data_IF_314944327188
#
_entry.id   IF_314944327188
#
_cell.length_a   1.000
_cell.length_b   1.000
_cell.length_c   1.000
_cell.angle_alpha   90.00
_cell.angle_beta   90.00
_cell.angle_gamma   90.00
#
_symmetry.space_group_name_H-M   'P 1'
#
loop_
_entity.id
_entity.type
_entity.pdbx_description
1 polymer ?
#
# COMPACT_ATOMS: atom_id res chain seq x y z
N UNK A 1 14.42 10.45 1.57
CA UNK A 1 14.28 10.36 -0.04
C UNK A 1 15.29 11.34 -0.66
N UNK A 2 16.03 10.83 -1.76
CA UNK A 2 17.16 11.44 -2.23
C UNK A 2 16.05 12.84 -3.72
N UNK A 3 16.75 13.83 -4.15
CA UNK A 3 15.85 14.63 -4.01
C UNK A 3 15.46 14.44 -6.16
N UNK A 4 15.96 13.20 -7.02
CA UNK A 4 15.39 12.63 -7.92
C UNK A 4 14.21 11.69 -7.32
N UNK A 5 14.12 11.07 -6.28
CA UNK A 5 12.87 10.53 -5.85
C UNK A 5 11.93 11.29 -5.10
N UNK A 6 11.84 12.32 -4.82
CA UNK A 6 11.03 13.71 -4.24
C UNK A 6 10.40 14.17 -5.68
N UNK A 7 11.08 14.30 -6.91
CA UNK A 7 10.99 15.15 -7.97
C UNK A 7 9.96 13.99 -9.18
N UNK A 8 10.07 12.46 -8.74
CA UNK A 8 9.31 11.18 -9.52
C UNK A 8 8.07 11.20 -8.83
N UNK A 9 8.17 11.27 -7.42
CA UNK A 9 6.87 10.92 -6.15
C UNK A 9 6.43 12.31 -6.69
N UNK A 10 6.36 13.54 -6.50
CA UNK A 10 5.43 14.65 -7.10
C UNK A 10 5.26 14.93 -8.43
N UNK A 11 6.10 14.61 -9.21
CA UNK A 11 5.46 14.62 -10.58
C UNK A 11 4.43 13.27 -10.86
N UNK A 12 4.89 12.07 -10.24
CA UNK A 12 4.24 10.97 -11.10
C UNK A 12 2.68 10.91 -9.54
N UNK A 13 2.68 11.17 -8.54
CA UNK A 13 1.89 10.78 -7.19
C UNK A 13 2.76 8.89 -7.02
N UNK A 14 3.69 8.41 -7.57
CA UNK A 14 4.24 6.79 -7.19
C UNK A 14 5.66 6.61 -7.26
N UNK A 15 6.20 6.06 -6.29
CA UNK A 15 7.96 5.65 -6.63
C UNK A 15 7.77 4.03 -7.07
N UNK A 16 8.62 3.26 -8.10
CA UNK A 16 8.92 2.53 -8.45
C UNK A 16 10.30 1.98 -7.67
N UNK A 17 10.61 1.27 -6.55
CA UNK A 17 11.93 0.62 -5.80
C UNK A 17 11.91 -0.48 -6.36
N UNK A 18 12.69 -0.50 -7.57
CA UNK A 18 13.49 -1.87 -7.90
C UNK A 18 14.65 -2.88 -7.12
N UNK A 19 14.20 -3.95 -6.63
CA UNK A 19 14.98 -4.82 -5.81
C UNK A 19 14.78 -4.78 -4.53
N UNK A 20 13.94 -4.38 -4.15
CA UNK A 20 13.80 -3.93 -2.13
C UNK A 20 14.69 -5.08 -1.43
N UNK A 21 13.59 -6.30 -1.70
CA UNK A 21 14.23 -7.55 -1.12
C UNK A 21 15.17 -8.39 -1.66
N UNK A 22 16.20 -8.91 -0.87
CA UNK A 22 16.65 -10.22 -1.13
C UNK A 22 16.38 -10.99 -1.90
N UNK A 23 16.93 -11.95 -2.56
CA UNK A 23 16.54 -13.44 -2.60
C UNK A 23 16.24 -14.14 -1.53
N UNK A 24 16.82 -14.15 -0.72
CA UNK A 24 16.16 -15.04 0.75
C UNK A 24 15.22 -13.90 1.17
N UNK A 25 14.56 -12.68 1.26
CA UNK A 25 13.58 -12.40 1.84
C UNK A 25 12.55 -11.97 0.73
N UNK A 26 12.91 -12.41 -0.46
CA UNK A 26 11.63 -12.50 -1.10
C UNK A 26 11.15 -14.36 -1.57
N UNK A 27 12.32 -14.98 -1.00
CA UNK A 27 11.36 -16.84 -0.89
C UNK A 27 10.97 -16.48 0.25
N UNK A 28 11.35 -16.23 1.74
CA UNK A 28 10.66 -16.00 2.94
C UNK A 28 9.36 -15.73 2.21
N UNK A 29 8.60 -14.71 2.45
CA UNK A 29 7.90 -14.19 2.06
C UNK A 29 6.90 -14.80 1.05
N UNK A 30 7.01 -15.14 0.31
CA UNK A 30 6.55 -15.93 -1.44
C UNK A 30 6.39 -17.06 -0.09
N UNK A 31 7.26 -17.90 -0.11
CA UNK A 31 6.98 -19.17 1.20
C UNK A 31 5.69 -18.97 2.21
N UNK A 32 5.24 -18.01 2.74
CA UNK A 32 5.21 -17.53 4.15
C UNK A 32 3.34 -17.33 3.17
N UNK A 33 3.43 -16.25 2.32
CA UNK A 33 2.04 -15.87 1.49
C UNK A 33 1.56 -17.16 0.55
N UNK A 34 2.32 -18.00 -0.12
CA UNK A 34 1.65 -19.32 0.00
C UNK A 34 1.05 -20.63 0.56
N UNK A 35 1.48 -20.41 1.97
CA UNK A 35 0.94 -21.36 3.17
C UNK A 35 -0.35 -20.32 3.55
N UNK A 36 -0.38 -19.14 3.51
CA UNK A 36 -1.34 -18.29 4.10
C UNK A 36 -2.87 -18.58 2.72
N UNK A 37 -2.67 -18.51 1.69
CA UNK A 37 -3.24 -18.79 0.33
C UNK A 37 -3.80 -20.18 0.60
N UNK A 38 -2.82 -21.25 0.73
CA UNK A 38 -3.05 -22.68 0.40
C UNK A 38 -3.89 -23.09 1.84
N UNK A 39 -3.67 -22.45 2.91
CA UNK A 39 -4.30 -22.94 4.05
C UNK A 39 -5.75 -23.45 4.44
N UNK A 40 -6.49 -24.27 4.46
CA UNK A 40 -7.56 -24.61 4.66
C UNK A 40 -8.57 -23.63 5.27
N UNK A 41 -9.58 -22.87 5.32
CA UNK A 41 -10.06 -21.91 6.10
C UNK A 41 -10.42 -22.21 7.71
N UNK A 42 -10.68 -23.51 7.61
CA UNK A 42 -10.65 -24.05 9.32
C UNK A 42 -9.53 -24.25 10.01
N UNK A 43 -8.34 -23.79 9.05
CA UNK A 43 -7.16 -24.18 9.98
C UNK A 43 -6.03 -22.60 10.15
N UNK A 44 -7.24 -21.58 9.17
CA UNK A 44 -6.79 -20.11 9.79
C UNK A 44 -6.41 -19.84 11.57
N UNK A 45 -5.72 -19.05 11.56
CA UNK A 45 -5.51 -18.46 13.42
C UNK A 45 -6.66 -17.65 13.86
N UNK A 46 -7.11 -17.30 14.66
CA UNK A 46 -8.04 -16.47 14.72
C UNK A 46 -8.05 -14.95 14.39
N UNK A 47 -9.14 -14.62 13.71
CA UNK A 47 -9.20 -13.24 13.22
C UNK A 47 -8.26 -13.08 11.87
N UNK A 48 -7.95 -14.19 10.96
CA UNK A 48 -7.31 -14.58 9.57
C UNK A 48 -8.50 -14.56 8.97
N UNK A 49 -8.47 -14.68 8.13
CA UNK A 49 -9.71 -14.86 6.44
C UNK A 49 -9.35 -14.22 5.38
N UNK A 50 -10.29 -14.53 4.63
CA UNK A 50 -10.08 -13.76 3.12
C UNK A 50 -11.75 -13.39 2.55
N UNK A 51 -11.37 -12.05 2.20
CA UNK A 51 -12.53 -11.21 1.26
C UNK A 51 -12.67 -12.13 -0.34
N UNK A 52 -13.51 -12.46 -0.19
CA UNK A 52 -13.69 -13.16 -1.99
C UNK A 52 -14.63 -12.21 -2.12
N UNK A 53 -14.19 -10.89 -3.09
CA UNK A 53 -14.83 -9.90 -3.55
C UNK A 53 -15.83 -10.56 -4.77
N UNK A 54 -16.87 -9.74 -4.89
CA UNK A 54 -17.96 -10.26 -5.93
C UNK A 54 -17.01 -10.86 -7.63
N UNK A 55 -15.98 -9.95 -7.65
CA UNK A 55 -15.12 -9.85 -8.64
C UNK A 55 -14.25 -10.87 -8.67
N UNK A 56 -13.74 -12.05 -7.84
CA UNK A 56 -12.91 -13.06 -7.84
C UNK A 56 -11.90 -12.48 -7.25
N UNK A 57 -11.36 -10.98 -7.12
CA UNK A 57 -10.31 -10.88 -6.21
C UNK A 57 -10.49 -11.21 -4.63
N UNK A 58 -9.33 -12.51 -4.35
CA UNK A 58 -9.53 -12.61 -3.22
C UNK A 58 -8.29 -11.81 -2.42
N UNK A 59 -8.22 -10.98 -1.65
CA UNK A 59 -7.67 -10.68 -0.67
C UNK A 59 -7.77 -11.13 0.67
N UNK A 60 -6.85 -11.20 1.27
CA UNK A 60 -6.46 -12.16 2.41
C UNK A 60 -6.17 -11.09 3.56
N UNK A 61 -6.48 -11.06 4.73
CA UNK A 61 -7.07 -10.09 5.62
C UNK A 61 -5.47 -10.44 6.62
N UNK A 62 -4.64 -9.25 6.75
CA UNK A 62 -3.90 -9.17 7.69
C UNK A 62 -2.64 -10.06 7.78
N UNK A 63 -2.47 -9.72 6.60
CA UNK A 63 -1.35 -10.79 5.52
C UNK A 63 0.05 -10.48 6.00
N UNK A 64 0.15 -9.36 6.46
CA UNK A 64 1.34 -9.23 7.02
C UNK A 64 2.09 -9.78 8.60
N UNK A 65 0.59 -9.89 9.49
CA UNK A 65 0.72 -10.55 10.70
C UNK A 65 0.93 -11.98 10.55
N UNK A 66 0.67 -12.75 9.34
CA UNK A 66 0.34 -14.23 9.20
C UNK A 66 2.03 -15.01 9.34
N UNK A 67 3.17 -14.38 9.11
CA UNK A 67 3.91 -14.79 9.40
C UNK A 67 5.20 -13.57 9.24
N UNK A 68 6.37 -13.82 9.96
CA UNK A 68 7.52 -12.92 10.52
C UNK A 68 7.87 -12.49 9.07
N UNK A 69 8.44 -13.56 8.34
CA UNK A 69 8.85 -12.92 6.76
C UNK A 69 7.95 -12.27 6.47
N UNK A 70 6.60 -11.77 6.68
CA UNK A 70 5.75 -11.04 5.74
C UNK A 70 5.90 -9.48 7.10
N UNK A 71 5.76 -9.85 8.25
CA UNK A 71 5.62 -8.44 9.21
C UNK A 71 7.07 -7.60 9.39
N UNK A 72 8.16 -8.38 9.19
CA UNK A 72 9.30 -7.61 9.15
C UNK A 72 9.66 -6.41 7.69
N UNK A 73 8.69 -6.97 6.97
CA UNK A 73 8.45 -5.97 5.39
C UNK A 73 7.64 -4.85 6.02
N UNK A 74 6.90 -4.72 6.89
CA UNK A 74 6.25 -3.15 7.19
C UNK A 74 7.43 -2.46 8.25
N UNK A 75 8.55 -2.74 8.17
CA UNK A 75 9.44 -1.97 8.88
C UNK A 75 10.68 -2.01 8.15
N UNK A 76 10.79 -2.66 6.98
CA UNK A 76 11.94 -2.80 5.98
C UNK A 76 13.23 -2.00 6.12
N UNK A 77 14.30 -1.83 6.24
CA UNK A 77 15.46 -0.49 6.08
C UNK A 77 14.82 0.47 4.65
N UNK A 78 14.94 -0.61 3.66
CA UNK A 78 14.82 0.22 2.18
C UNK A 78 13.60 1.20 2.19
N UNK A 79 12.31 0.54 2.74
CA UNK A 79 11.17 1.67 3.17
C UNK A 79 11.20 2.95 4.03
N UNK A 80 11.94 2.50 4.94
CA UNK A 80 11.99 3.67 6.35
C UNK A 80 12.09 4.79 5.65
N UNK A 81 13.08 5.14 5.24
CA UNK A 81 13.16 6.96 4.92
C UNK A 81 11.89 7.17 4.50
N UNK A 82 11.22 6.70 3.68
CA UNK A 82 10.41 6.98 2.63
C UNK A 82 8.73 7.40 4.01
N UNK A 83 8.57 6.40 4.83
CA UNK A 83 8.04 6.43 6.34
C UNK A 83 8.41 8.00 6.92
N UNK A 84 9.55 8.05 7.02
CA UNK A 84 9.90 9.14 7.90
C UNK A 84 9.67 10.45 7.21
N UNK A 85 10.15 10.45 5.81
CA UNK A 85 9.86 11.68 5.41
C UNK A 85 8.27 11.61 5.41
N UNK A 86 7.63 11.48 4.56
CA UNK A 86 6.17 10.94 3.98
C UNK A 86 4.92 11.65 5.39
N UNK A 87 5.72 10.93 6.52
CA UNK A 87 4.82 10.79 7.72
C UNK A 87 5.51 12.30 8.81
N UNK A 88 6.02 12.93 8.48
CA UNK A 88 7.29 14.11 9.47
C UNK A 88 7.80 13.08 10.84
N UNK A 89 8.42 11.82 10.06
CA UNK A 89 8.84 10.62 11.31
C UNK A 89 7.56 10.25 12.13
N UNK A 90 6.50 10.28 11.95
CA UNK A 90 5.66 10.18 12.98
C UNK A 90 4.46 8.75 11.91
N UNK A 91 4.86 7.70 12.02
CA UNK A 91 4.20 6.33 10.78
C UNK A 91 2.98 5.63 11.79
N UNK A 92 2.64 5.80 11.20
CA UNK A 92 1.40 4.22 11.68
C UNK A 92 0.86 3.48 10.52
N UNK A 93 1.17 2.19 10.83
CA UNK A 93 0.96 1.03 10.07
C UNK A 93 -0.85 0.99 10.30
N UNK A 94 -1.60 1.03 9.20
CA UNK A 94 -2.92 1.22 9.64
C UNK A 94 -3.80 0.45 9.18
N UNK A 95 -3.28 -0.61 8.20
CA UNK A 95 -4.02 -1.62 7.44
C UNK A 95 -3.10 -2.68 6.45
N UNK A 96 -3.57 -3.35 5.83
CA UNK A 96 -2.80 -4.31 4.65
C UNK A 96 -3.84 -4.84 4.12
N UNK A 97 -3.05 -6.00 3.15
CA UNK A 97 -4.22 -6.70 1.98
C UNK A 97 -2.86 -7.78 1.54
N UNK A 98 -2.90 -8.97 1.62
CA UNK A 98 -2.08 -9.84 1.03
C UNK A 98 -3.34 -10.38 -0.07
N UNK A 99 -3.09 -9.83 -1.31
CA UNK A 99 -3.78 -9.59 -2.79
C UNK A 99 -3.19 -11.00 -3.46
N UNK A 100 -4.04 -11.61 -3.80
CA UNK A 100 -4.01 -13.03 -4.86
C UNK A 100 -4.86 -13.28 -6.01
N UNK A 101 -4.26 -12.84 -7.12
CA UNK A 101 -5.12 -12.76 -8.33
C UNK A 101 -4.86 -14.00 -9.29
N UNK A 102 -6.09 -15.02 -10.09
CA UNK A 102 -5.57 -16.04 -10.89
C UNK A 102 -5.89 -15.00 -12.04
N UNK A 103 -6.05 -15.72 -13.38
CA UNK A 103 -6.06 -16.11 -14.40
C UNK A 103 -7.65 -15.46 -14.53
N UNK A 104 -7.83 -14.73 -15.13
CA UNK A 104 -9.19 -14.27 -15.11
C UNK A 104 -9.77 -13.54 -14.29
N UNK A 105 -9.21 -13.14 -13.02
CA UNK A 105 -9.67 -12.13 -11.99
C UNK A 105 -9.93 -11.27 -12.09
N UNK A 106 -11.28 -10.37 -12.10
CA UNK A 106 -12.05 -9.10 -12.78
C UNK A 106 -10.69 -8.04 -12.82
N UNK A 107 -10.73 -7.23 -12.86
CA UNK A 107 -10.70 -5.53 -12.52
C UNK A 107 -11.15 -4.86 -11.70
N UNK A 108 -10.41 -3.91 -11.05
CA UNK A 108 -10.56 -3.34 -9.90
C UNK A 108 -11.15 -1.67 -10.78
N UNK A 109 -11.95 -1.25 -10.50
CA UNK A 109 -11.89 -0.18 -11.39
C UNK A 109 -11.03 1.10 -10.83
N UNK A 110 -10.93 1.83 -11.75
CA UNK A 110 -10.12 3.56 -11.10
C UNK A 110 -10.94 4.21 -10.01
N UNK A 111 -10.35 4.33 -9.31
CA UNK A 111 -11.36 5.15 -7.91
C UNK A 111 -9.89 5.89 -7.19
N UNK A 112 -10.56 6.48 -6.19
CA UNK A 112 -9.55 7.16 -5.24
C UNK A 112 -9.33 8.31 -6.01
N UNK A 113 -8.70 9.92 -5.80
CA UNK A 113 -8.27 10.67 -6.49
C UNK A 113 -8.67 11.87 -5.72
N UNK A 114 -8.07 12.62 -5.52
CA UNK A 114 -8.85 14.46 -4.98
C UNK A 114 -10.12 14.43 -5.06
N UNK A 115 -10.66 14.87 -3.62
CA UNK A 115 -11.91 15.31 -3.83
C UNK A 115 -12.46 16.39 -2.17
N UNK A 116 -12.32 17.38 -2.93
CA UNK A 116 -11.88 18.15 -1.55
C UNK A 116 -13.58 18.96 -1.02
N UNK A 117 -14.47 18.49 -1.93
CA UNK A 117 -15.51 18.63 -1.37
C UNK A 117 -15.82 17.66 -0.37
N UNK A 118 -15.52 16.27 -0.24
CA UNK A 118 -15.77 15.22 0.79
C UNK A 118 -14.60 15.46 2.30
N UNK A 119 -13.30 16.08 1.97
CA UNK A 119 -12.39 16.72 2.89
C UNK A 119 -11.75 17.71 2.83
N UNK A 120 -12.66 19.00 2.93
CA UNK A 120 -11.75 19.96 2.87
C UNK A 120 -10.63 20.82 3.93
N UNK A 121 -10.58 20.08 5.02
CA UNK A 121 -9.73 20.68 5.86
C UNK A 121 -8.45 19.86 6.13
N UNK A 122 -8.61 18.44 5.02
CA UNK A 122 -7.60 17.47 5.47
C UNK A 122 -6.36 17.73 4.45
N UNK A 123 -5.12 18.23 4.31
CA UNK A 123 -4.10 18.24 3.39
C UNK A 123 -3.80 16.55 3.41
N UNK A 124 -3.74 15.86 2.52
CA UNK A 124 -3.67 15.03 2.20
C UNK A 124 -2.12 14.66 1.49
N UNK A 125 -2.18 15.52 0.92
CA UNK A 125 -0.17 15.75 -0.02
C UNK A 125 -0.24 16.90 0.33
N UNK A 126 0.98 17.81 0.11
CA UNK A 126 1.65 18.57 0.54
C UNK A 126 3.40 19.08 0.80
N UNK A 127 3.73 19.97 -0.05
CA UNK A 127 5.24 20.32 0.51
C UNK A 127 5.35 21.01 1.46
N UNK A 128 6.40 21.02 2.79
CA UNK A 128 7.11 21.56 3.97
C UNK A 128 8.47 21.38 3.94
N UNK A 129 9.45 22.81 4.09
CA UNK A 129 10.11 22.17 4.06
C UNK A 129 11.23 21.77 3.24
N UNK A 130 10.76 21.81 1.38
CA UNK A 130 11.33 21.10 0.89
C UNK A 130 11.14 19.15 0.70
N UNK A 131 10.42 18.85 1.59
CA UNK A 131 10.18 17.22 1.99
C UNK A 131 9.09 17.15 1.83
N UNK A 132 8.42 16.17 1.30
CA UNK A 132 6.98 15.54 0.93
C UNK A 132 6.31 15.35 2.50
N UNK A 133 5.18 15.54 2.63
CA UNK A 133 4.33 15.35 3.30
C UNK A 133 3.10 14.37 2.86
N UNK A 134 2.94 13.37 3.08
CA UNK A 134 1.65 12.70 2.91
C UNK A 134 0.77 11.91 3.90
N UNK A 135 -0.09 12.45 4.55
CA UNK A 135 -0.66 11.96 5.21
C UNK A 135 -1.39 9.97 5.39
N UNK A 136 -1.39 9.62 3.88
CA UNK A 136 -2.55 8.45 3.95
C UNK A 136 -1.78 7.87 2.48
N UNK A 137 -0.72 6.88 2.66
CA UNK A 137 -0.02 6.13 1.49
C UNK A 137 0.07 4.64 1.59
N UNK A 138 0.53 3.85 0.51
CA UNK A 138 0.18 2.52 0.60
C UNK A 138 1.69 2.06 -0.37
N UNK A 139 2.28 0.93 0.10
CA UNK A 139 3.42 -0.08 -0.29
C UNK A 139 2.60 -0.94 -0.64
N UNK A 140 3.27 -1.64 -2.15
CA UNK A 140 2.85 -2.66 -3.03
C UNK A 140 4.15 -3.27 -2.99
N UNK A 141 4.25 -4.36 -2.25
CA UNK A 141 5.31 -5.79 -2.47
C UNK A 141 5.25 -6.50 -3.08
N UNK A 142 5.64 -6.80 -4.18
CA UNK A 142 5.19 -7.59 -5.65
C UNK A 142 6.20 -8.86 -5.09
N UNK A 143 5.60 -10.16 -4.85
CA UNK A 143 5.57 -11.32 -4.55
C UNK A 143 5.78 -12.43 -5.78
N UNK A 144 5.64 -11.64 -7.04
CA UNK A 144 5.36 -11.90 -8.12
C UNK A 144 5.75 -11.20 -9.37
N UNK A 145 6.46 -11.66 -10.55
CA UNK A 145 6.51 -10.65 -11.67
C UNK A 145 5.30 -10.17 -12.22
N UNK A 146 5.24 -8.81 -12.41
CA UNK A 146 4.64 -8.26 -13.53
C UNK A 146 5.04 -7.50 -14.76
N UNK A 147 4.85 -8.21 -16.09
CA UNK A 147 5.17 -7.59 -17.34
C UNK A 147 4.08 -7.34 -17.97
N UNK A 148 4.37 -6.07 -19.03
CA UNK A 148 3.83 -5.58 -19.67
C UNK A 148 2.43 -6.40 -20.34
N UNK A 149 1.33 -5.95 -20.66
CA UNK A 149 0.42 -6.74 -20.63
C UNK A 149 0.10 -7.90 -20.21
N UNK A 150 0.59 -8.14 -19.01
CA UNK A 150 -0.24 -9.12 -17.62
C UNK A 150 -1.71 -8.79 -16.85
N UNK A 151 -1.42 -7.45 -17.27
CA UNK A 151 -2.56 -6.52 -16.17
C UNK A 151 -1.88 -6.00 -14.48
N UNK A 152 -2.97 -6.28 -13.69
CA UNK A 152 -2.36 -5.41 -12.25
C UNK A 152 -2.56 -4.11 -12.48
N UNK A 153 -1.97 -3.62 -11.05
CA UNK A 153 -1.91 -2.21 -10.83
C UNK A 153 -1.81 -0.91 -11.86
N UNK A 154 -2.88 -0.44 -12.12
CA UNK A 154 -2.86 0.74 -12.71
C UNK A 154 -3.18 2.12 -12.05
N UNK A 155 -3.07 3.51 -12.39
CA UNK A 155 -2.62 4.57 -11.84
C UNK A 155 -2.42 5.97 -13.21
N UNK A 156 -3.38 6.63 -12.32
CA UNK A 156 -3.38 8.16 -12.96
C UNK A 156 -1.97 9.20 -12.81
N UNK A 157 -1.35 9.24 -13.68
CA UNK A 157 0.10 10.06 -12.71
C UNK A 157 -0.30 11.54 -13.09
N UNK A 158 0.00 11.96 -11.44
CA UNK A 158 0.08 13.27 -10.93
C UNK A 158 -1.41 13.66 -10.25
N UNK A 159 -2.38 12.60 -10.35
CA UNK A 159 -3.45 12.74 -10.20
C UNK A 159 -4.00 13.39 -8.41
N UNK A 160 -2.65 12.48 -7.71
CA UNK A 160 -3.04 12.66 -6.19
C UNK A 160 -2.48 14.43 -5.82
N UNK A 161 -2.29 15.11 -6.93
CA UNK A 161 -2.36 16.90 -7.10
C UNK A 161 -3.10 17.53 -7.79
N UNK A 162 -4.03 16.46 -8.26
CA UNK A 162 -5.11 17.37 -9.57
C UNK A 162 -6.16 18.09 -8.32
N UNK A 163 -6.23 19.45 -8.74
CA UNK A 163 -6.75 20.28 -8.38
C UNK A 163 -8.15 20.31 -8.44
N UNK A 164 -8.81 19.66 -9.54
CA UNK A 164 -10.52 19.77 -10.13
C UNK A 164 -10.61 17.83 -9.90
N UNK A 165 -11.82 17.77 -9.72
CA UNK A 165 -12.58 16.55 -9.71
C UNK A 165 -12.08 15.29 -10.54
N UNK A 166 -11.50 14.19 -11.07
CA UNK A 166 -11.41 13.61 -12.15
C UNK A 166 -13.22 13.87 -12.70
N UNK A 167 -13.39 14.24 -14.28
CA UNK A 167 -14.73 13.85 -14.79
C UNK A 167 -14.13 12.19 -15.12
N UNK A 168 -15.48 11.89 -14.49
CA UNK A 168 -16.10 10.24 -15.13
C UNK A 168 -16.38 10.44 -16.81
N UNK A 169 -16.62 10.71 -17.45
CA UNK A 169 -16.97 10.76 -18.74
C UNK A 169 -15.46 11.15 -19.54
N UNK A 170 -14.75 11.70 -18.92
CA UNK A 170 -13.21 11.68 -19.51
C UNK A 170 -12.66 10.61 -19.83
N UNK A 171 -12.95 9.22 -19.18
CA UNK A 171 -11.70 8.22 -19.28
C UNK A 171 -12.94 6.92 -19.65
N UNK A 172 -14.09 7.26 -19.83
CA UNK A 172 -14.47 6.11 -20.55
C UNK A 172 -16.26 6.72 -20.31
N UNK A 173 -16.84 6.59 -22.15
CA UNK A 173 -17.95 6.74 -22.61
C UNK A 173 -18.84 5.95 -21.50
N UNK A 174 -19.40 5.91 -20.69
CA UNK A 174 -20.69 5.11 -20.22
C UNK A 174 -19.66 4.43 -19.31
N UNK A 175 -19.01 5.21 -18.24
CA UNK A 175 -18.63 4.16 -16.58
C UNK A 175 -19.40 3.19 -15.97
N UNK A 176 -19.54 2.38 -16.87
CA UNK A 176 -20.27 1.28 -16.67
C UNK A 176 -19.61 0.29 -16.57
N UNK A 177 -19.40 -0.47 -15.57
CA UNK A 177 -18.14 -1.85 -14.89
C UNK A 177 -17.67 -2.58 -16.58
N UNK A 178 -18.44 -2.93 -17.40
CA UNK A 178 -18.14 -3.58 -18.79
C UNK A 178 -17.37 -2.36 -19.62
N UNK A 179 -17.02 -1.10 -19.29
CA UNK A 179 -16.04 -0.38 -20.29
C UNK A 179 -14.77 -0.76 -19.72
N UNK A 180 -14.20 -1.88 -18.57
CA UNK A 180 -12.84 -1.97 -18.21
C UNK A 180 -12.16 -3.49 -18.85
N UNK A 181 -13.53 -4.08 -19.35
CA UNK A 181 -13.07 -5.55 -20.15
C UNK A 181 -11.97 -5.37 -21.38
N UNK A 182 -11.58 -4.26 -21.75
CA UNK A 182 -10.74 -4.03 -22.84
C UNK A 182 -8.83 -4.37 -22.38
N UNK A 183 -8.37 -4.99 -23.19
CA UNK A 183 -7.17 -5.42 -23.13
C UNK A 183 -6.30 -3.59 -22.81
N UNK A 184 -6.61 -2.68 -23.22
CA UNK A 184 -6.27 -1.40 -22.77
C UNK A 184 -6.19 -0.44 -22.13
N UNK A 185 -5.04 -0.13 -21.73
CA UNK A 185 -5.55 0.77 -20.60
C UNK A 185 -5.56 1.75 -21.33
N UNK A 186 -6.58 2.50 -20.34
CA UNK A 186 -6.75 3.87 -20.92
C UNK A 186 -6.01 4.81 -20.97
N UNK A 187 -6.03 6.01 -22.31
CA UNK A 187 -5.24 7.24 -22.54
C UNK A 187 -4.88 7.91 -21.30
N UNK A 188 -3.72 8.08 -20.99
CA UNK A 188 -3.06 8.78 -19.68
C UNK A 188 -2.80 8.00 -18.19
N UNK A 189 -3.41 6.95 -18.52
CA UNK A 189 -3.30 5.73 -17.08
C UNK A 189 -1.82 4.83 -17.57
N UNK A 190 -1.01 4.66 -16.53
CA UNK A 190 -0.10 3.84 -16.52
C UNK A 190 0.11 2.88 -16.43
N UNK A 191 0.00 1.68 -16.64
CA UNK A 191 0.34 -0.23 -15.83
C UNK A 191 1.63 -0.39 -15.45
N UNK A 192 1.58 -0.19 -13.95
CA UNK A 192 2.90 -0.18 -13.55
C UNK A 192 3.40 -1.96 -13.66
N UNK A 193 4.06 -1.97 -14.45
CA UNK A 193 4.83 -3.29 -14.36
C UNK A 193 6.36 -3.51 -13.29
N UNK A 194 6.10 -4.38 -12.61
CA UNK A 194 7.10 -5.13 -11.27
C UNK A 194 7.92 -6.01 -11.06
N UNK A 195 8.77 -6.45 -11.05
CA UNK A 195 9.35 -7.40 -10.84
C UNK A 195 8.90 -7.95 -9.46
N UNK A 196 9.33 -8.97 -9.25
CA UNK A 196 8.97 -9.79 -7.28
C UNK A 196 10.24 -8.85 -6.78
N UNK A 197 9.99 -8.46 -5.74
CA UNK A 197 10.86 -8.28 -5.15
C UNK A 197 11.23 -6.60 -4.99
N UNK A 198 10.45 -5.78 -5.99
CA UNK A 198 9.68 -4.34 -6.16
C UNK A 198 9.19 -4.09 -5.02
N UNK A 199 8.88 -2.71 -4.86
CA UNK A 199 7.72 -2.00 -3.66
C UNK A 199 7.50 -1.03 -4.68
N UNK A 200 6.22 -0.53 -5.15
CA UNK A 200 5.59 0.62 -5.34
C UNK A 200 5.17 1.43 -4.22
N UNK A 201 5.42 2.45 -4.19
CA UNK A 201 5.19 3.41 -2.56
C UNK A 201 4.11 4.45 -3.56
N UNK A 202 2.96 4.68 -2.97
CA UNK A 202 1.81 5.37 -3.34
C UNK A 202 0.72 6.69 -2.66
N UNK A 203 0.89 7.57 -2.65
CA UNK A 203 -0.32 8.16 -1.69
C UNK A 203 -1.89 7.51 -2.31
N UNK A 204 -2.34 7.02 -1.18
CA UNK A 204 -3.55 6.67 -1.83
C UNK A 204 -4.29 7.34 -2.62
N UNK A 205 -4.31 8.76 -2.16
CA UNK A 205 -5.51 9.50 -3.26
C UNK A 205 -4.88 9.83 -4.60
N UNK A 206 -3.67 9.19 -4.94
CA UNK A 206 -3.43 8.90 -6.30
C UNK A 206 -5.05 7.84 -7.22
N UNK A 207 -5.39 8.17 -7.77
CA UNK A 207 -6.18 7.55 -8.73
C UNK A 207 -6.14 5.97 -9.32
N UNK A 208 -6.29 5.38 -8.95
CA UNK A 208 -5.60 3.52 -9.05
C UNK A 208 -7.01 2.85 -9.19
N UNK A 209 -6.56 1.74 -9.74
CA UNK A 209 -7.31 0.32 -9.91
C UNK A 209 -6.19 -0.71 -9.95
N UNK A 210 -6.79 -1.72 -11.08
CA UNK A 210 -6.22 -2.83 -11.44
C UNK A 210 -7.00 -3.56 -12.67
N UNK A 211 -6.31 -3.96 -13.64
CA UNK A 211 -6.67 -4.26 -14.68
C UNK A 211 -6.62 -6.02 -14.86
N UNK A 212 -7.54 -6.74 -15.64
CA UNK A 212 -8.18 -8.21 -15.07
C UNK A 212 -6.15 -8.52 -14.91
N UNK A 213 -6.18 -10.04 -14.21
CA UNK A 213 -4.94 -10.35 -14.47
C UNK A 213 -5.08 -12.14 -15.58
N UNK A 214 -4.41 -11.66 -16.73
CA UNK A 214 -4.14 -12.55 -18.08
C UNK A 214 -3.27 -14.04 -18.08
N UNK A 215 -2.19 -13.91 -17.11
CA UNK A 215 -0.78 -15.16 -17.24
C UNK A 215 -2.19 -16.08 -17.05
N UNK A 216 -1.65 -17.34 -17.92
CA UNK A 216 -2.03 -18.53 -16.68
C UNK A 216 -1.35 -19.18 -16.49
N UNK A 217 0.00 -18.75 -16.45
CA UNK A 217 1.01 -19.74 -16.02
C UNK A 217 1.61 -19.27 -14.73
N UNK A 218 1.11 -18.34 -13.97
CA UNK A 218 1.15 -17.96 -13.06
C UNK A 218 0.04 -16.76 -12.19
N UNK A 219 0.24 -17.05 -10.83
CA UNK A 219 -0.93 -16.30 -10.45
C UNK A 219 -0.17 -15.12 -9.81
N UNK A 220 -0.73 -13.61 -9.63
CA UNK A 220 -0.76 -12.66 -9.28
C UNK A 220 -0.22 -12.41 -7.70
N UNK A 221 0.50 -12.10 -7.04
CA UNK A 221 0.45 -12.01 -5.19
C UNK A 221 1.70 -10.97 -4.82
N UNK A 222 0.84 -10.31 -3.63
CA UNK A 222 1.50 -9.10 -3.52
C UNK A 222 0.73 -8.28 -2.22
N UNK A 223 1.70 -7.65 -1.59
CA UNK A 223 1.58 -7.37 -0.14
C UNK A 223 0.77 -5.90 0.24
N UNK A 224 0.01 -5.45 0.25
CA UNK A 224 0.12 -3.83 1.00
C UNK A 224 -0.44 -3.86 2.19
N UNK A 225 0.90 -2.95 2.44
CA UNK A 225 0.59 -2.17 3.63
C UNK A 225 0.63 -1.03 3.22
N UNK A 226 -0.35 -0.19 4.15
CA UNK A 226 -1.33 0.96 4.61
C UNK A 226 -0.55 1.64 5.65
N UNK A 227 -0.01 3.29 5.41
CA UNK A 227 0.43 3.99 6.64
C UNK A 227 -0.33 5.22 6.80
N UNK A 228 -0.82 6.32 7.63
CA UNK A 228 -0.77 7.00 7.78
C UNK A 228 -0.16 8.11 9.10
N UNK A 229 -0.58 9.10 9.15
CA UNK A 229 0.76 9.84 10.22
C UNK A 229 0.04 9.47 11.92
N UNK A 230 0.94 8.81 12.72
CA UNK A 230 0.44 7.93 13.79
C UNK A 230 -0.93 8.95 14.77
N UNK A 231 -0.82 10.19 14.45
CA UNK A 231 -2.17 10.85 15.35
C UNK A 231 -2.99 11.09 14.48
N UNK A 232 -3.31 10.35 13.59
CA UNK A 232 -4.56 10.53 12.81
C UNK A 232 -5.40 9.12 12.20
N UNK A 233 -6.48 9.47 13.72
CA UNK A 233 -7.64 8.19 13.76
C UNK A 233 -8.31 7.96 12.44
N UNK A 234 -8.87 7.21 11.52
CA UNK A 234 -9.85 7.28 10.33
C UNK A 234 -10.46 6.35 10.89
N UNK A 235 -11.22 6.63 11.79
CA UNK A 235 -12.71 5.83 12.57
C UNK A 235 -12.66 4.69 13.29
N UNK A 236 -11.83 3.94 13.40
CA UNK A 236 -11.15 2.71 13.98
C UNK A 236 -10.07 3.41 14.85
N UNK A 237 -10.02 3.10 16.51
CA UNK A 237 -9.07 3.42 17.20
C UNK A 237 -7.72 2.12 17.04
N UNK A 238 -7.84 1.35 16.74
CA UNK A 238 -7.43 -0.25 16.60
C UNK A 238 -8.23 -1.05 15.47
N UNK A 239 -6.71 -0.64 14.38
CA UNK A 239 -7.49 -2.04 13.18
C UNK A 239 -7.26 -2.55 12.92
N UNK A 240 -5.85 -3.26 14.17
CA UNK A 240 -5.81 -5.11 14.22
C UNK A 240 -6.90 -5.59 15.71
N UNK A 241 -7.35 -6.47 15.62
CA UNK A 241 -8.06 -7.04 16.55
C UNK A 241 -6.81 -7.80 17.88
N UNK A 242 -7.17 -7.81 18.85
CA UNK A 242 -6.07 -8.54 20.27
C UNK A 242 -5.56 -9.60 19.42
N UNK A 243 -5.95 -10.61 19.15
CA UNK A 243 -5.76 -11.87 18.61
C UNK A 243 -4.01 -12.07 17.26
N UNK A 244 -4.58 -10.88 16.24
CA UNK A 244 -3.42 -10.24 15.24
C UNK A 244 -2.20 -9.63 16.15
N UNK A 245 -2.55 -8.82 17.61
CA UNK A 245 -1.41 -7.99 17.27
C UNK A 245 -0.89 -8.98 18.59
N UNK A 246 -1.12 -9.91 19.60
CA UNK A 246 -0.15 -11.38 20.34
C UNK A 246 0.44 -11.59 19.03
N UNK A 247 0.22 -11.89 17.72
CA UNK A 247 1.57 -12.29 16.97
C UNK A 247 2.40 -11.32 16.36
N UNK A 248 2.68 -10.24 16.98
CA UNK A 248 3.50 -9.34 16.20
C UNK A 248 4.98 -8.90 17.11
N UNK A 249 5.95 -8.44 16.98
CA UNK A 249 6.71 -7.91 17.96
C UNK A 249 6.30 -6.88 18.59
N UNK A 250 7.60 -5.99 19.40
CA UNK A 250 7.24 -5.02 20.15
C UNK A 250 6.88 -3.59 19.30
N UNK A 251 7.96 -3.74 17.97
CA UNK A 251 8.31 -2.64 17.02
C UNK A 251 6.94 -2.72 16.18
N UNK A 252 6.77 -3.46 15.49
CA UNK A 252 4.82 -3.99 15.04
C UNK A 252 4.20 -3.32 16.07
N UNK A 253 4.08 -3.37 17.19
CA UNK A 253 2.64 -3.02 17.94
C UNK A 253 2.86 -1.66 18.13
N UNK A 254 4.19 -1.23 18.39
CA UNK A 254 4.42 0.24 18.48
C UNK A 254 3.79 0.82 17.05
N UNK A 255 4.54 0.44 15.80
CA UNK A 255 4.24 1.35 15.04
C UNK A 255 2.32 1.32 14.03
N UNK A 256 1.66 0.23 14.93
CA UNK A 256 0.39 0.56 14.63
C UNK A 256 -0.43 0.81 16.17
N UNK A 257 0.17 1.28 16.79
CA UNK A 257 -0.34 2.46 18.04
C UNK A 257 -0.88 3.58 17.48
N UNK A 258 -1.62 4.24 17.66
CA UNK A 258 -1.86 5.78 17.87
C UNK A 258 -1.21 6.28 18.63
N UNK A 259 -0.62 7.40 18.03
CA UNK A 259 0.45 8.28 19.04
C UNK A 259 0.39 9.66 19.25
N UNK A 260 0.36 10.62 20.21
CA UNK A 260 0.81 11.95 20.42
C UNK A 260 0.74 12.91 19.28
N UNK A 261 1.31 13.93 18.71
CA UNK A 261 1.47 14.33 17.97
C UNK A 261 2.80 14.91 18.12
N UNK A 262 3.03 15.46 19.03
CA UNK A 262 4.42 15.98 19.85
C UNK A 262 5.25 14.70 20.25
N UNK A 263 4.98 13.62 20.29
CA UNK A 263 5.62 12.90 20.52
C UNK A 263 6.40 12.37 19.56
N UNK A 264 7.58 11.01 19.61
CA UNK A 264 8.11 10.33 18.88
C UNK A 264 7.54 8.88 18.96
N UNK A 265 7.57 8.08 18.39
CA UNK A 265 7.66 6.69 18.88
C UNK A 265 9.09 5.98 18.94
N UNK A 266 9.07 5.18 19.99
CA UNK A 266 10.52 4.92 20.29
C UNK A 266 11.56 4.27 19.17
N UNK A 267 10.31 3.17 18.51
CA UNK A 267 11.43 2.71 17.08
C UNK A 267 11.93 4.24 15.95
N UNK A 268 11.31 4.68 16.48
CA UNK A 268 11.70 6.12 15.72
C UNK A 268 12.94 6.88 16.28
N UNK A 269 12.96 6.93 17.63
CA UNK A 269 14.04 7.46 18.44
C UNK A 269 15.22 6.65 18.15
N UNK A 270 14.94 5.58 18.51
CA UNK A 270 16.16 4.65 18.11
C UNK A 270 16.48 4.28 16.92
N UNK A 271 16.20 4.39 16.03
CA UNK A 271 16.41 4.02 14.47
C UNK A 271 16.79 5.57 13.55
N UNK A 272 16.64 6.05 14.21
CA UNK A 272 16.89 8.02 13.73
C UNK A 272 17.63 8.97 14.48
N UNK A 273 18.36 8.10 15.94
CA UNK A 273 19.27 8.82 16.76
C UNK A 273 18.45 9.86 17.16
N UNK A 274 17.25 10.12 17.48
CA UNK A 274 16.34 11.58 18.03
C UNK A 274 16.49 11.14 19.24
N UNK A 275 16.65 12.55 20.11
CA UNK A 275 16.19 12.39 21.74
C UNK A 275 14.67 12.59 21.83
N UNK A 276 14.37 11.77 22.67
CA UNK A 276 12.99 11.62 23.23
C UNK A 276 12.45 12.73 23.75
N UNK A 277 12.00 13.23 22.60
CA UNK A 277 10.74 14.62 23.66
C UNK A 277 10.35 14.54 24.60
N UNK A 278 11.18 15.30 25.43
CA UNK A 278 10.72 15.58 27.12
C UNK A 278 9.65 15.88 27.16
N UNK A 279 8.56 15.32 27.55
CA UNK A 279 7.09 15.82 27.77
C UNK A 279 7.26 16.79 28.53
N UNK A 280 6.97 18.39 28.22
CA UNK A 280 6.82 19.18 28.72
C UNK A 280 5.23 19.32 29.48
#
# INVERSE_FOLDING_TARGET
>A
MTPEQRYFLDLTGYLHLRRVLSTNELAAAQEAADRYITMPPEEWPPEFGADLDRRDLTTYQHGFAFDRSLEVLTRHPAIWPFLMELTNRRPRLNGDSLGYNRHGHAFHSLHAGWRPEKQPDVRRYYIEEGKIRCTDFALFFYLTDVFPGDGGLILLPGSHKANFPRPRQMFYPGFEEEAYVGDTVPPGVHNVCARAGDVVIMPKHVTHGALSWKPRDRDRRFLIVRYNVQHMLTGQQHPFPDAIRERLDPETIELIEPWPYFQYKGIVVEREGLETAKAG
#
